data_IF_795273845434
#
_entry.id   IF_795273845434
#
_cell.length_a   1.000
_cell.length_b   1.000
_cell.length_c   1.000
_cell.angle_alpha   90.00
_cell.angle_beta   90.00
_cell.angle_gamma   90.00
#
_symmetry.space_group_name_H-M   'P 1'
#
loop_
_entity.id
_entity.type
_entity.pdbx_description
1 polymer ?
#
# COMPACT_ATOMS: atom_id res chain seq x y z
N UNK A 1 -40.87 52.60 -19.47
CA UNK A 1 -40.85 51.34 -19.20
C UNK A 1 -38.95 51.50 -18.50
N UNK A 2 -39.12 51.49 -17.29
CA UNK A 2 -38.08 51.37 -16.08
C UNK A 2 -37.62 49.79 -16.08
N UNK A 3 -36.47 49.41 -16.95
CA UNK A 3 -35.80 48.07 -16.53
C UNK A 3 -34.52 47.98 -14.74
N UNK A 4 -35.10 47.30 -14.25
CA UNK A 4 -33.93 47.17 -13.17
C UNK A 4 -33.00 46.40 -12.98
N UNK A 5 -31.72 46.55 -12.64
CA UNK A 5 -30.54 46.02 -12.85
C UNK A 5 -30.29 45.11 -11.73
N UNK A 6 -30.35 44.01 -11.56
CA UNK A 6 -29.91 43.25 -10.48
C UNK A 6 -28.92 42.76 -10.38
N UNK A 7 -27.71 43.39 -9.14
CA UNK A 7 -25.92 43.12 -9.05
C UNK A 7 -26.56 41.89 -8.13
N UNK A 8 -25.91 40.73 -8.48
CA UNK A 8 -25.96 39.56 -7.40
C UNK A 8 -24.58 40.05 -7.01
N UNK A 9 -24.09 40.04 -6.29
CA UNK A 9 -22.53 40.08 -5.34
C UNK A 9 -22.63 38.62 -4.95
N UNK A 10 -22.36 37.70 -5.68
CA UNK A 10 -21.80 36.16 -4.86
C UNK A 10 -21.05 36.01 -4.34
N UNK A 11 -21.14 35.97 -2.76
CA UNK A 11 -20.18 35.39 -1.63
C UNK A 11 -19.59 34.03 -2.24
N UNK A 12 -18.61 34.14 -3.00
CA UNK A 12 -17.50 32.79 -3.08
C UNK A 12 -16.90 32.87 -1.51
N UNK A 13 -17.42 31.68 -0.67
CA UNK A 13 -16.92 31.37 0.09
C UNK A 13 -16.08 30.29 -0.07
N UNK A 14 -14.96 30.31 -0.51
CA UNK A 14 -13.69 29.89 -0.03
C UNK A 14 -13.62 28.64 0.82
N UNK A 15 -14.74 27.44 0.81
CA UNK A 15 -14.25 26.51 2.20
C UNK A 15 -12.97 25.70 1.38
N UNK A 16 -11.46 26.38 2.19
CA UNK A 16 -10.30 25.36 2.32
C UNK A 16 -10.80 24.38 3.16
N UNK A 17 -11.28 23.00 2.67
CA UNK A 17 -11.22 21.65 3.49
C UNK A 17 -9.98 21.73 3.65
N UNK A 18 -9.84 21.63 5.38
CA UNK A 18 -8.48 21.43 5.72
C UNK A 18 -8.94 19.89 5.62
N UNK A 19 -8.83 18.78 4.95
CA UNK A 19 -8.29 17.00 4.73
C UNK A 19 -7.30 17.23 5.47
N UNK A 20 -7.20 17.35 7.00
CA UNK A 20 -6.46 16.57 7.30
C UNK A 20 -5.99 14.84 7.08
N UNK A 21 -5.71 14.57 6.10
CA UNK A 21 -4.85 13.52 6.04
C UNK A 21 -3.90 12.84 6.91
N UNK A 22 -3.78 11.64 7.51
CA UNK A 22 -2.50 11.79 8.18
C UNK A 22 -1.39 11.48 6.66
N UNK A 23 -0.04 11.38 7.84
CA UNK A 23 1.18 11.61 6.91
C UNK A 23 0.86 10.08 6.35
N UNK A 24 1.15 9.94 4.70
CA UNK A 24 1.40 9.27 3.91
C UNK A 24 2.62 8.51 3.69
N UNK A 25 3.28 7.42 3.57
CA UNK A 25 4.18 7.08 3.80
C UNK A 25 4.09 5.74 3.11
N UNK A 26 5.00 6.27 1.58
CA UNK A 26 5.13 5.60 0.26
C UNK A 26 6.20 4.90 -0.08
N UNK A 27 6.78 3.66 -0.69
CA UNK A 27 7.59 2.89 -1.15
C UNK A 27 7.50 2.29 -2.54
N UNK A 28 8.04 2.78 -3.51
CA UNK A 28 7.74 1.37 -4.31
C UNK A 28 9.40 1.54 -5.23
N UNK A 29 9.23 0.73 -5.51
CA UNK A 29 9.89 -0.54 -6.40
C UNK A 29 10.39 -0.45 -7.56
N UNK A 30 10.66 -0.45 -8.73
CA UNK A 30 10.31 -1.39 -10.31
C UNK A 30 11.71 -2.15 -10.67
N UNK A 31 11.98 -3.31 -11.04
CA UNK A 31 12.38 -4.72 -11.67
C UNK A 31 13.09 -5.10 -10.08
N UNK A 32 12.33 -5.09 -8.94
CA UNK A 32 13.53 -5.35 -8.10
C UNK A 32 14.61 -6.09 -8.17
N UNK A 33 14.24 -7.36 -9.36
CA UNK A 33 15.48 -8.40 -9.81
C UNK A 33 16.02 -9.30 -8.37
N UNK A 34 15.09 -9.64 -8.06
CA UNK A 34 15.66 -10.82 -7.10
C UNK A 34 15.13 -12.31 -7.43
N UNK A 35 14.67 -13.22 -6.20
CA UNK A 35 14.43 -14.90 -7.19
C UNK A 35 13.00 -14.39 -7.56
N UNK A 36 13.18 -15.01 -8.39
CA UNK A 36 11.81 -14.87 -9.75
C UNK A 36 11.36 -16.54 -10.00
N UNK A 37 11.03 -17.56 -9.39
CA UNK A 37 11.02 -18.66 -9.88
C UNK A 37 9.13 -19.51 -9.58
N UNK A 38 8.52 -18.36 -8.88
CA UNK A 38 7.13 -18.15 -9.00
C UNK A 38 6.87 -17.26 -10.28
N UNK A 39 7.90 -16.43 -10.93
CA UNK A 39 7.04 -15.35 -11.65
C UNK A 39 8.30 -14.31 -11.58
N UNK A 40 8.57 -13.53 -12.05
CA UNK A 40 9.10 -11.93 -12.37
C UNK A 40 8.77 -10.90 -11.77
N UNK A 41 8.71 -10.27 -10.34
CA UNK A 41 8.32 -9.22 -9.91
C UNK A 41 8.79 -7.72 -10.66
N UNK A 42 7.99 -7.18 -11.19
CA UNK A 42 8.06 -5.94 -12.21
C UNK A 42 7.82 -4.86 -11.35
N UNK A 43 7.04 -4.81 -10.18
CA UNK A 43 6.90 -3.38 -9.21
C UNK A 43 6.24 -3.91 -7.94
N UNK A 44 6.52 -3.55 -6.78
CA UNK A 44 5.97 -3.47 -5.54
C UNK A 44 5.93 -2.10 -5.57
N UNK A 45 4.87 -1.39 -4.76
CA UNK A 45 4.13 -0.52 -3.91
C UNK A 45 3.83 -0.84 -3.05
N UNK A 46 3.79 0.09 -1.53
CA UNK A 46 3.11 0.06 -0.62
C UNK A 46 2.71 1.39 -0.17
N UNK A 47 2.09 2.15 0.12
CA UNK A 47 1.52 3.32 0.89
C UNK A 47 1.06 3.09 2.35
N UNK A 48 1.29 3.90 3.26
CA UNK A 48 0.77 3.75 4.27
C UNK A 48 0.29 5.31 5.19
N UNK A 49 -0.95 5.01 5.47
CA UNK A 49 -1.35 6.57 6.13
C UNK A 49 -1.56 6.30 7.45
N UNK A 50 -1.05 7.25 8.20
CA UNK A 50 -0.75 7.01 9.94
C UNK A 50 -2.17 7.25 10.21
N UNK A 51 -3.35 7.18 9.58
CA UNK A 51 -4.51 6.80 9.83
C UNK A 51 -5.12 5.19 10.02
N UNK A 52 -4.17 4.56 9.90
CA UNK A 52 -4.11 3.04 9.87
C UNK A 52 -4.82 2.60 8.23
N UNK A 53 -4.38 3.38 7.43
CA UNK A 53 -4.74 3.09 6.08
C UNK A 53 -3.94 2.68 5.30
N UNK A 54 -4.24 1.22 4.67
CA UNK A 54 -2.63 0.41 3.83
C UNK A 54 -3.34 0.68 2.15
N UNK A 55 -2.50 0.72 1.72
CA UNK A 55 -2.49 0.25 0.08
C UNK A 55 -1.04 -0.50 -0.47
N UNK A 56 -1.66 -1.61 -1.48
CA UNK A 56 -0.32 -2.40 -1.72
C UNK A 56 -1.06 -2.84 -3.45
N UNK A 57 0.00 -3.09 -3.95
CA UNK A 57 0.09 -3.28 -5.51
C UNK A 57 1.36 -4.10 -5.83
N UNK A 58 1.32 -5.25 -6.36
CA UNK A 58 1.94 -5.81 -7.25
C UNK A 58 1.88 -6.35 -8.27
N UNK A 59 3.30 -5.91 -9.57
CA UNK A 59 2.95 -6.58 -10.68
C UNK A 59 4.11 -7.20 -10.71
N UNK A 60 3.73 -8.62 -11.71
CA UNK A 60 4.42 -10.13 -12.46
C UNK A 60 4.48 -10.29 -14.17
N UNK A 61 5.39 -10.97 -14.65
CA UNK A 61 5.51 -11.63 -15.64
C UNK A 61 5.97 -12.97 -15.31
N UNK A 62 5.36 -13.42 -16.22
CA UNK A 62 5.67 -14.91 -16.42
C UNK A 62 7.06 -15.37 -16.24
N UNK A 63 7.84 -16.33 -15.47
CA UNK A 63 8.63 -17.57 -15.43
C UNK A 63 8.65 -18.47 -15.90
N UNK A 64 9.22 -19.01 -16.77
CA UNK A 64 8.63 -20.52 -17.64
C UNK A 64 7.05 -20.78 -17.15
N UNK A 65 6.72 -19.88 -18.00
CA UNK A 65 5.07 -19.91 -17.22
C UNK A 65 4.25 -19.74 -16.44
N UNK A 66 5.20 -19.28 -15.05
CA UNK A 66 4.88 -19.51 -14.21
C UNK A 66 4.13 -18.08 -14.06
N UNK A 67 3.11 -17.79 -12.91
CA UNK A 67 2.78 -16.54 -12.38
C UNK A 67 2.63 -17.00 -11.04
N UNK A 68 2.47 -16.23 -9.44
CA UNK A 68 2.20 -16.60 -8.50
C UNK A 68 0.95 -16.38 -8.26
N UNK A 69 -0.12 -17.48 -7.71
CA UNK A 69 -1.10 -17.50 -7.17
C UNK A 69 -1.38 -17.32 -5.71
N UNK A 70 -0.48 -17.00 -4.96
CA UNK A 70 -0.95 -16.16 -3.29
C UNK A 70 0.18 -15.79 -3.23
N UNK A 71 0.41 -15.24 -2.01
CA UNK A 71 2.05 -14.61 -1.41
C UNK A 71 1.81 -14.34 0.06
N UNK A 72 2.97 -13.58 0.74
CA UNK A 72 2.64 -12.93 1.88
C UNK A 72 3.49 -11.94 1.79
N UNK A 73 3.30 -10.90 3.34
CA UNK A 73 4.34 -9.75 2.90
C UNK A 73 4.22 -9.38 4.73
N UNK A 74 5.18 -9.26 5.05
CA UNK A 74 5.65 -8.20 6.66
C UNK A 74 6.36 -7.12 6.19
N UNK A 75 5.55 -5.73 6.78
CA UNK A 75 6.21 -4.58 7.13
C UNK A 75 6.96 -3.75 8.01
N UNK A 76 8.14 -3.46 8.22
CA UNK A 76 8.66 -2.66 9.07
C UNK A 76 9.26 -1.51 9.13
N UNK A 77 8.72 -0.45 10.81
CA UNK A 77 9.79 0.23 10.46
C UNK A 77 11.25 0.73 10.02
N UNK A 78 11.50 0.21 9.24
CA UNK A 78 13.12 0.34 8.68
C UNK A 78 14.06 -1.03 8.64
N UNK A 79 14.06 -1.62 9.99
CA UNK A 79 14.79 -2.78 9.96
C UNK A 79 14.29 -4.18 9.30
N UNK A 80 14.93 -5.22 8.49
CA UNK A 80 14.64 -6.42 7.64
C UNK A 80 13.73 -7.16 8.48
N UNK A 81 12.64 -7.42 8.49
CA UNK A 81 11.03 -8.17 9.04
C UNK A 81 11.62 -9.28 9.61
N UNK A 82 12.28 -9.99 8.72
CA UNK A 82 12.44 -11.25 9.18
C UNK A 82 13.00 -11.73 10.44
N UNK A 83 13.57 -10.69 11.17
CA UNK A 83 13.92 -11.38 12.76
C UNK A 83 13.15 -10.25 13.97
N UNK A 84 12.24 -9.47 13.16
CA UNK A 84 11.62 -8.92 14.43
C UNK A 84 10.19 -9.57 14.89
N UNK A 85 10.35 -10.91 15.69
CA UNK A 85 9.03 -11.25 16.23
C UNK A 85 8.25 -10.93 17.09
N UNK A 86 6.62 -10.74 17.14
CA UNK A 86 5.68 -10.35 17.85
C UNK A 86 5.42 -9.17 17.91
N UNK A 87 5.86 -8.10 16.97
CA UNK A 87 5.97 -6.76 16.95
C UNK A 87 5.38 -6.87 16.07
N UNK A 88 4.89 -7.83 14.74
CA UNK A 88 4.63 -7.20 13.01
C UNK A 88 3.49 -8.08 13.16
N UNK A 89 2.14 -7.32 12.10
CA UNK A 89 1.55 -8.17 11.39
C UNK A 89 2.54 -9.02 10.04
N UNK A 90 1.62 -9.96 9.30
CA UNK A 90 2.27 -10.90 8.20
C UNK A 90 0.35 -10.77 7.70
N UNK A 91 0.55 -10.10 6.45
CA UNK A 91 -0.64 -10.49 5.87
C UNK A 91 -0.24 -11.59 4.82
N UNK A 92 -1.07 -12.39 4.80
CA UNK A 92 -1.05 -13.30 3.39
C UNK A 92 -2.46 -12.65 2.13
N UNK A 93 -2.36 -13.11 1.42
CA UNK A 93 -3.16 -12.71 0.06
C UNK A 93 -3.53 -13.84 -0.55
N UNK A 94 -4.48 -14.30 -0.84
CA UNK A 94 -5.41 -15.52 -1.62
C UNK A 94 -5.58 -14.93 -2.59
N UNK A 95 -5.01 -15.02 -4.19
CA UNK A 95 -5.85 -14.81 -5.32
C UNK A 95 -6.53 -14.90 -5.81
N UNK A 96 -7.06 -16.36 -5.67
CA UNK A 96 -8.25 -17.01 -6.29
C UNK A 96 -9.56 -16.41 -5.37
N UNK A 97 -9.53 -16.17 -3.65
CA UNK A 97 -10.55 -15.89 -3.17
C UNK A 97 -10.20 -14.63 -3.10
N UNK A 98 -9.78 -13.46 -3.63
CA UNK A 98 -9.75 -12.17 -3.50
C UNK A 98 -9.59 -11.70 -2.05
N UNK A 99 -9.24 -12.30 -1.07
CA UNK A 99 -8.98 -12.26 0.46
C UNK A 99 -7.66 -11.59 1.06
N UNK A 100 -7.64 -11.05 1.89
CA UNK A 100 -6.34 -10.65 2.41
C UNK A 100 -6.69 -10.97 4.17
N UNK A 101 -5.50 -11.84 5.19
CA UNK A 101 -5.63 -12.60 6.39
C UNK A 101 -4.57 -11.91 6.74
N UNK A 102 -4.68 -11.63 8.08
CA UNK A 102 -3.65 -10.65 9.47
C UNK A 102 -3.74 -11.62 10.41
N UNK A 103 -2.10 -12.39 10.85
CA UNK A 103 -1.58 -12.11 11.83
C UNK A 103 -0.72 -11.91 12.02
N UNK A 104 -0.47 -12.11 13.75
CA UNK A 104 0.98 -11.88 14.72
C UNK A 104 2.14 -12.30 13.90
N UNK A 105 2.90 -11.87 13.64
CA UNK A 105 4.30 -12.39 12.97
C UNK A 105 5.07 -12.93 13.95
N UNK A 106 5.24 -14.20 14.24
CA UNK A 106 6.01 -14.71 15.52
C UNK A 106 7.58 -14.75 14.81
N UNK A 107 8.30 -14.30 14.09
CA UNK A 107 9.77 -13.83 13.69
C UNK A 107 10.43 -15.34 13.49
N UNK A 108 9.58 -15.97 13.40
CA UNK A 108 10.93 -17.53 13.40
C UNK A 108 11.51 -17.73 12.20
N UNK A 109 12.97 -17.15 12.05
CA UNK A 109 13.37 -17.25 10.40
C UNK A 109 14.45 -18.48 10.44
N UNK A 110 14.38 -19.80 9.65
CA UNK A 110 15.86 -20.39 9.58
C UNK A 110 15.77 -21.11 8.68
N UNK A 111 14.18 -21.58 7.62
CA UNK A 111 14.12 -22.85 6.65
C UNK A 111 13.18 -22.18 5.89
N UNK A 112 12.95 -23.74 4.75
CA UNK A 112 11.93 -22.90 3.58
C UNK A 112 10.42 -22.93 4.32
N UNK A 113 10.26 -23.02 5.23
CA UNK A 113 9.11 -22.96 6.15
C UNK A 113 8.82 -21.70 6.55
N UNK A 114 8.85 -20.26 6.66
CA UNK A 114 9.00 -19.36 7.46
C UNK A 114 8.08 -18.07 6.41
N UNK A 115 7.21 -17.50 7.10
CA UNK A 115 6.32 -17.09 6.88
C UNK A 115 4.69 -17.37 6.75
N UNK A 116 5.08 -18.61 5.96
CA UNK A 116 3.94 -19.35 5.93
C UNK A 116 4.03 -20.03 7.30
N UNK A 117 4.49 -20.22 7.85
CA UNK A 117 3.51 -21.15 9.20
C UNK A 117 3.17 -20.21 10.21
N UNK A 118 3.28 -19.22 9.70
CA UNK A 118 2.61 -18.07 11.32
C UNK A 118 0.97 -18.44 11.57
N UNK A 119 0.53 -18.94 10.64
CA UNK A 119 -0.89 -19.33 10.56
C UNK A 119 -1.21 -20.40 11.56
N UNK A 120 -0.72 -21.42 11.62
CA UNK A 120 -0.44 -22.69 12.54
C UNK A 120 -0.71 -22.48 13.60
N UNK A 121 -0.68 -21.28 14.53
CA UNK A 121 -0.91 -21.11 15.96
C UNK A 121 -1.82 -20.12 15.76
N UNK A 122 -3.21 -20.69 15.85
CA UNK A 122 -4.61 -20.20 16.02
C UNK A 122 -4.71 -19.14 16.74
N UNK A 123 -3.56 -18.74 17.90
CA UNK A 123 -3.60 -17.61 19.07
C UNK A 123 -3.25 -16.08 18.25
N UNK A 124 -1.77 -16.62 16.94
CA UNK A 124 -1.76 -15.52 16.06
C UNK A 124 -3.23 -14.73 15.12
N UNK A 125 -4.06 -15.48 14.99
CA UNK A 125 -5.22 -14.60 13.75
C UNK A 125 -5.40 -13.58 14.30
N UNK A 126 -5.36 -12.15 13.43
CA UNK A 126 -6.16 -11.30 13.96
C UNK A 126 -7.36 -10.74 13.32
N UNK A 127 -7.47 -10.60 11.70
CA UNK A 127 -8.45 -10.54 11.06
C UNK A 127 -8.42 -10.96 9.77
N UNK A 128 -9.76 -11.27 8.92
CA UNK A 128 -9.80 -11.49 7.63
C UNK A 128 -10.36 -9.84 7.20
N UNK A 129 -9.66 -10.02 5.81
CA UNK A 129 -10.55 -8.79 4.93
C UNK A 129 -10.83 -9.33 3.75
N UNK A 130 -12.37 -9.58 3.72
CA UNK A 130 -13.33 -10.43 2.77
C UNK A 130 -13.06 -9.83 0.91
N UNK A 131 -12.79 -10.19 0.04
CA UNK A 131 -13.12 -9.37 -1.57
C UNK A 131 -12.08 -8.08 -1.65
N UNK A 132 -11.08 -7.84 -0.70
CA UNK A 132 -10.47 -6.81 -1.03
C UNK A 132 -9.63 -6.60 -2.16
N UNK A 133 -8.89 -8.22 -2.47
CA UNK A 133 -7.69 -7.76 -3.12
C UNK A 133 -8.19 -8.32 -4.72
N UNK A 134 -7.69 -7.03 -5.55
CA UNK A 134 -7.71 -7.32 -6.86
C UNK A 134 -6.78 -7.89 -7.28
N UNK A 135 -7.29 -8.76 -8.54
CA UNK A 135 -6.35 -9.70 -9.12
C UNK A 135 -6.64 -9.44 -10.73
N UNK A 136 -5.68 -8.84 -11.46
CA UNK A 136 -5.82 -8.86 -13.00
C UNK A 136 -5.04 -9.88 -13.69
N UNK A 137 -4.90 -10.79 -14.56
CA UNK A 137 -3.88 -11.28 -15.10
C UNK A 137 -4.94 -10.93 -16.63
N UNK A 138 -3.39 -10.31 -17.36
CA UNK A 138 -3.53 -9.78 -18.57
C UNK A 138 -2.47 -10.55 -19.89
N UNK A 139 -2.55 -10.17 -20.75
CA UNK A 139 -1.70 -10.52 -22.24
C UNK A 139 -1.99 -11.80 -22.63
N UNK A 140 -1.59 -11.91 -23.81
CA UNK A 140 -1.56 -13.05 -24.70
C UNK A 140 -1.31 -14.57 -23.54
N UNK A 141 -2.00 -15.83 -23.24
CA UNK A 141 -1.95 -16.15 -22.50
C UNK A 141 -1.61 -16.40 -20.92
N UNK A 142 -2.42 -15.32 -20.39
CA UNK A 142 -1.55 -15.07 -18.34
C UNK A 142 -0.25 -14.82 -18.67
N UNK A 143 0.28 -13.92 -19.42
CA UNK A 143 2.09 -13.89 -19.23
C UNK A 143 2.17 -12.69 -18.08
N UNK A 144 1.04 -11.73 -17.40
CA UNK A 144 1.16 -10.87 -16.94
C UNK A 144 0.05 -10.73 -15.44
N UNK A 145 0.16 -10.55 -14.28
CA UNK A 145 -0.30 -10.74 -13.12
C UNK A 145 -0.39 -9.24 -12.76
N UNK A 146 -1.22 -8.65 -11.84
CA UNK A 146 -1.24 -7.54 -11.19
C UNK A 146 -1.82 -7.87 -10.17
N UNK A 147 -1.61 -7.68 -8.64
CA UNK A 147 -2.57 -7.43 -7.60
C UNK A 147 -2.50 -6.12 -6.76
N UNK A 148 -3.23 -6.09 -5.95
CA UNK A 148 -3.36 -5.04 -5.09
C UNK A 148 -4.39 -4.51 -4.51
N UNK A 149 -4.90 -3.96 -3.22
CA UNK A 149 -5.96 -3.14 -2.71
C UNK A 149 -5.45 -1.78 -2.47
N UNK A 150 -6.21 -1.03 -2.28
CA UNK A 150 -6.26 0.48 -1.94
C UNK A 150 -6.96 0.71 -1.19
N UNK A 151 -6.58 1.51 -0.29
CA UNK A 151 -7.65 2.09 1.44
C UNK A 151 -7.78 1.16 2.06
N UNK A 152 -7.20 -0.12 2.51
CA UNK A 152 -7.83 -1.40 3.65
C UNK A 152 -7.24 -0.06 4.37
N UNK A 153 -8.37 -0.42 5.50
CA UNK A 153 -8.82 -0.14 6.78
C UNK A 153 -7.88 -1.18 7.66
N UNK A 154 -7.05 -0.95 7.71
CA UNK A 154 -5.64 -1.24 9.04
C UNK A 154 -5.67 -1.42 10.59
N UNK A 155 -7.05 -0.62 10.87
CA UNK A 155 -7.11 -0.74 12.17
C UNK A 155 -6.70 -1.52 13.52
N UNK A 156 -7.28 -2.77 13.02
CA UNK A 156 -7.17 -3.96 13.87
C UNK A 156 -5.31 -4.42 13.42
N UNK A 157 -4.66 -3.59 13.07
CA UNK A 157 -2.82 -3.82 12.99
C UNK A 157 -2.19 -2.52 13.51
N UNK A 158 -3.34 -1.75 13.94
CA UNK A 158 -2.77 0.14 14.63
C UNK A 158 -1.69 -0.64 15.86
N UNK A 159 -0.37 0.73 15.35
CA UNK A 159 0.44 0.27 16.68
C UNK A 159 -0.13 0.16 18.10
N UNK A 160 0.60 -0.47 19.03
CA UNK A 160 -0.03 -0.48 20.41
C UNK A 160 -1.13 -1.43 20.75
N UNK A 161 -1.73 -2.45 19.55
CA UNK A 161 -2.67 -3.25 19.51
C UNK A 161 -2.16 -4.28 20.89
N UNK A 162 -1.36 -4.64 20.51
CA UNK A 162 -0.53 -6.02 21.25
C UNK A 162 0.47 -5.66 21.80
N UNK A 163 0.58 -4.09 22.71
CA UNK A 163 1.70 -3.90 23.73
C UNK A 163 2.50 -2.56 22.92
N UNK A 164 3.19 -2.44 23.55
CA UNK A 164 3.81 -1.00 23.55
C UNK A 164 5.19 -0.90 22.04
N UNK A 165 5.38 -2.38 21.92
CA UNK A 165 6.32 -2.85 20.58
C UNK A 165 5.57 -2.98 19.50
N UNK A 166 4.52 -3.45 19.96
CA UNK A 166 3.62 -3.68 18.08
C UNK A 166 3.44 -2.72 17.45
N UNK A 167 3.97 -2.85 16.16
CA UNK A 167 3.94 -1.56 15.11
C UNK A 167 3.17 -1.99 13.77
N UNK A 168 2.80 -3.77 13.74
CA UNK A 168 1.95 -3.78 13.10
C UNK A 168 2.51 -4.15 11.75
N UNK A 169 1.59 -3.19 10.76
CA UNK A 169 2.15 -3.01 9.42
C UNK A 169 2.39 -1.56 9.63
N UNK A 170 2.54 -0.72 10.28
CA UNK A 170 2.51 0.15 10.39
C UNK A 170 4.48 0.57 10.01
N UNK A 171 4.72 1.96 9.25
CA UNK A 171 5.93 2.21 9.18
C UNK A 171 6.08 3.61 8.63
N UNK A 172 7.27 4.24 9.21
CA UNK A 172 7.93 5.81 8.85
C UNK A 172 8.31 6.28 8.05
N UNK A 173 10.03 7.59 8.03
CA UNK A 173 10.59 7.90 7.24
C UNK A 173 11.34 6.16 6.87
N UNK A 174 11.60 5.37 7.76
CA UNK A 174 11.97 3.76 7.55
C UNK A 174 10.89 2.91 6.80
N UNK A 175 11.61 2.14 6.13
CA UNK A 175 10.61 0.71 5.61
C UNK A 175 11.45 0.12 5.27
N UNK A 176 11.32 -1.34 6.01
CA UNK A 176 11.41 -2.08 5.46
C UNK A 176 10.44 -3.44 5.21
N UNK A 177 10.79 -4.34 4.11
CA UNK A 177 9.79 -5.09 4.08
C UNK A 177 10.13 -6.51 3.37
N UNK A 178 9.13 -8.22 3.63
CA UNK A 178 9.63 -8.99 2.95
C UNK A 178 8.68 -10.17 2.05
N UNK A 179 8.73 -9.67 1.07
CA UNK A 179 7.32 -10.29 0.13
C UNK A 179 7.68 -11.43 -0.32
N UNK A 180 6.79 -12.25 0.15
CA UNK A 180 6.93 -13.84 -0.96
C UNK A 180 5.71 -13.81 -1.46
N UNK A 181 5.76 -13.91 -3.06
CA UNK A 181 4.56 -14.65 -3.99
C UNK A 181 4.98 -16.07 -4.50
N UNK A 182 4.15 -16.78 -4.14
CA UNK A 182 4.20 -18.26 -4.80
C UNK A 182 3.12 -19.33 -5.62
N UNK A 183 3.80 -19.71 -6.29
CA UNK A 183 2.60 -21.12 -6.86
C UNK A 183 2.06 -22.01 -5.69
N UNK A 184 1.19 -22.48 -5.68
CA UNK A 184 0.52 -23.31 -4.40
C UNK A 184 1.06 -24.64 -4.84
N UNK A 185 0.66 -25.31 -4.05
CA UNK A 185 0.43 -27.16 -4.47
C UNK A 185 -0.99 -27.52 -3.48
N UNK A 186 -1.08 -26.61 -2.52
CA UNK A 186 -2.32 -26.62 -1.85
C UNK A 186 -2.85 -25.29 -1.26
N UNK A 187 -3.52 -24.96 -0.48
CA UNK A 187 -4.34 -24.35 0.06
C UNK A 187 -5.50 -24.32 0.51
N UNK A 188 -6.05 -23.75 1.74
CA UNK A 188 -7.33 -24.41 2.02
C UNK A 188 -7.29 -23.10 3.56
N UNK A 189 -9.18 -22.52 3.15
CA UNK A 189 -9.48 -22.15 4.48
C UNK A 189 -10.54 -23.01 4.92
N UNK A 190 -10.87 -22.49 6.63
CA UNK A 190 -11.75 -23.27 7.38
C UNK A 190 -12.09 -22.22 8.55
N UNK A 191 -13.21 -21.78 8.35
CA UNK A 191 -13.83 -20.12 9.06
C UNK A 191 -13.16 -19.27 9.26
N UNK A 192 -13.10 -18.85 8.15
CA UNK A 192 -12.42 -17.38 7.80
C UNK A 192 -10.86 -17.03 7.94
N UNK A 193 -10.24 -18.21 8.04
CA UNK A 193 -8.87 -18.54 8.56
C UNK A 193 -8.23 -19.24 7.61
N UNK A 194 -6.88 -19.30 7.43
CA UNK A 194 -5.91 -20.35 6.89
C UNK A 194 -5.66 -21.84 7.46
N UNK A 195 -6.03 -22.53 7.06
CA UNK A 195 -5.75 -23.83 7.73
C UNK A 195 -4.96 -24.67 6.71
N UNK A 196 -3.91 -24.62 5.76
CA UNK A 196 -3.49 -24.95 4.97
C UNK A 196 -3.05 -24.15 3.87
N UNK A 197 -1.54 -23.72 3.58
CA UNK A 197 -0.89 -23.03 2.72
C UNK A 197 0.95 -23.96 2.59
N UNK A 198 0.76 -24.42 1.44
CA UNK A 198 1.94 -25.25 1.22
C UNK A 198 2.28 -24.57 -0.76
N UNK A 199 3.47 -23.53 -0.30
CA UNK A 199 3.34 -23.17 -1.23
C UNK A 199 4.85 -23.93 -2.17
N UNK A 200 4.83 -24.09 -3.30
CA UNK A 200 5.53 -24.87 -4.36
C UNK A 200 6.71 -24.11 -4.76
N UNK A 201 6.63 -23.26 -5.31
CA UNK A 201 8.00 -22.40 -6.28
C UNK A 201 7.65 -20.86 -5.03
N UNK A 202 8.55 -20.25 -5.08
CA UNK A 202 8.50 -18.45 -4.57
C UNK A 202 9.49 -17.52 -5.55
N UNK A 203 8.80 -16.34 -5.28
CA UNK A 203 9.33 -15.39 -6.27
C UNK A 203 9.68 -14.17 -4.65
N UNK A 204 10.67 -13.83 -4.54
CA UNK A 204 10.42 -12.98 -3.11
C UNK A 204 11.13 -11.46 -3.53
N UNK A 205 11.20 -10.71 -2.80
CA UNK A 205 11.78 -9.49 -2.85
C UNK A 205 11.96 -8.67 -0.94
N UNK A 206 12.77 -9.04 -1.05
CA UNK A 206 13.36 -8.61 0.60
C UNK A 206 14.18 -7.02 0.48
N UNK A 207 14.05 -6.42 1.49
CA UNK A 207 14.22 -5.12 1.77
C UNK A 207 14.41 -4.36 2.91
N UNK A 208 15.72 -3.97 3.27
CA UNK A 208 15.85 -3.34 4.40
C UNK A 208 16.20 -1.99 4.60
N UNK A 209 15.86 -1.24 5.63
CA UNK A 209 16.89 0.21 5.88
C UNK A 209 15.97 1.32 4.50
N UNK A 210 14.66 0.84 3.84
CA UNK A 210 14.87 2.18 2.72
C UNK A 210 14.31 3.18 3.31
N UNK A 211 14.26 4.53 2.22
CA UNK A 211 13.60 5.56 2.87
C UNK A 211 12.33 5.45 2.09
N UNK A 212 11.14 5.77 2.77
CA UNK A 212 9.87 5.97 2.11
C UNK A 212 9.65 7.67 2.00
N UNK A 213 9.11 7.95 1.04
CA UNK A 213 8.80 9.64 0.64
C UNK A 213 7.64 9.43 1.22
N UNK A 214 7.15 10.60 1.65
CA UNK A 214 6.21 11.53 1.88
C UNK A 214 5.84 12.49 1.17
N UNK A 215 4.62 11.68 -0.39
CA UNK A 215 3.96 12.80 -0.91
C UNK A 215 3.99 14.45 -0.92
N UNK A 216 4.30 15.42 -0.94
CA UNK A 216 3.92 16.37 -0.93
C UNK A 216 2.26 16.83 -1.05
N UNK A 217 2.04 17.83 -0.02
CA UNK A 217 0.24 17.70 0.04
C UNK A 217 0.34 18.74 -1.33
N UNK A 218 -0.59 18.30 -1.85
CA UNK A 218 -1.05 19.11 -3.42
C UNK A 218 -1.53 20.67 -3.33
N UNK A 219 -2.21 21.00 -2.30
CA UNK A 219 -1.78 22.46 -1.31
C UNK A 219 -0.91 23.29 -1.76
N UNK A 220 0.53 22.86 -1.79
CA UNK A 220 1.80 23.32 -1.77
C UNK A 220 2.17 23.66 -3.39
N UNK A 221 1.39 22.82 -4.20
CA UNK A 221 1.51 23.29 -5.64
C UNK A 221 0.39 23.77 -5.81
N UNK A 222 -0.66 23.86 -5.40
CA UNK A 222 -1.73 24.65 -5.52
C UNK A 222 -1.20 26.38 -5.33
N UNK A 223 -0.78 26.53 -3.70
CA UNK A 223 -0.79 28.02 -3.81
C UNK A 223 0.64 28.23 -4.49
N UNK A 224 1.78 27.99 -5.22
CA UNK A 224 2.50 28.12 -5.98
C UNK A 224 1.68 29.07 -7.38
N UNK A 225 0.70 28.07 -8.05
CA UNK A 225 0.04 28.54 -9.06
C UNK A 225 -1.08 30.02 -9.37
N UNK A 226 -1.46 29.94 -7.41
CA UNK A 226 -2.49 31.08 -7.55
C UNK A 226 -1.60 32.60 -7.22
N UNK A 227 -0.07 32.29 -6.46
CA UNK A 227 0.43 33.23 -6.51
C UNK A 227 1.02 33.75 -7.63
N UNK A 228 1.44 33.00 -8.67
CA UNK A 228 1.86 33.43 -9.88
C UNK A 228 0.86 33.75 -10.98
N UNK A 229 -0.43 33.59 -11.26
CA UNK A 229 -1.41 34.16 -11.76
C UNK A 229 -2.44 35.51 -10.94
N UNK A 230 -1.90 35.29 -9.56
CA UNK A 230 -2.39 36.75 -9.00
C UNK A 230 -1.53 37.99 -9.49
N UNK A 231 -0.41 37.76 -9.60
CA UNK A 231 1.47 38.35 -9.98
C UNK A 231 1.11 38.85 -11.54
N UNK A 232 0.56 38.12 -12.34
CA UNK A 232 0.53 38.28 -13.84
C UNK A 232 -0.83 39.33 -13.54
N UNK A 233 -1.94 38.96 -13.04
CA UNK A 233 -3.30 40.08 -13.44
C UNK A 233 -3.04 40.92 -12.86
N UNK A 234 -2.31 40.83 -11.52
CA UNK A 234 -1.60 42.59 -10.62
C UNK A 234 -0.95 43.85 -11.77
N UNK A 235 -0.08 42.75 -12.35
CA UNK A 235 0.95 43.48 -13.45
C UNK A 235 -0.03 43.79 -14.34
N UNK A 236 -0.63 43.91 -15.29
CA UNK A 236 -1.98 43.77 -16.33
C UNK A 236 -2.66 45.14 -15.74
N UNK A 237 -2.83 45.11 -14.65
CA UNK A 237 -3.87 46.20 -14.55
C UNK A 237 -2.95 46.87 -14.25
N UNK A 238 -2.10 47.54 -13.54
CA UNK A 238 -1.00 48.67 -13.39
C UNK A 238 -0.57 49.45 -15.15
N UNK A 239 -0.34 48.37 -16.17
CA UNK A 239 0.12 49.00 -17.72
C UNK A 239 -0.86 49.44 -18.54
N UNK A 240 -2.36 49.42 -18.01
CA UNK A 240 -3.53 49.91 -18.42
C UNK A 240 -3.97 51.54 -17.65
N UNK A 241 -3.45 51.95 -16.43
CA UNK A 241 -3.68 53.00 -15.96
C UNK A 241 -2.88 54.42 -16.29
N UNK A 242 -1.56 54.13 -16.63
CA UNK A 242 -0.51 54.75 -17.11
C UNK A 242 -0.90 55.99 -18.29
N UNK A 243 -1.90 55.51 -18.85
CA UNK A 243 -2.51 55.82 -20.33
C UNK A 243 -4.21 56.63 -19.80
N UNK A 244 -3.83 57.53 -18.85
CA UNK A 244 -5.08 59.02 -18.63
C UNK A 244 -4.63 60.12 -18.55
#
# INVERSE_FOLDING_TARGET
>A
MRALLAVIIGTSTLFAAAAHAGTVYSYEVSNPRQNDTAGVVNKVSVDYDTDDVLSFAAAFTANNGLLPQAGWFVLSPGQYPRLSGNELAILYLDFAGGDVYAYRYNGVAGTYAHGRETYLDEGNFITSYEDVLSVDYSGDASSKLSIGFDNLDVSALSPGTFGDEWTGVSYGPGFGGWFHFTTMDSYSISNGKISGWYPKWQSWYDVDGKTATVPEPATLAGLALFGVVGLGLYRRNRRGAAKA
#
